data_IF_220007280882
#
_entry.id   IF_220007280882
#
_cell.length_a   1.000
_cell.length_b   1.000
_cell.length_c   1.000
_cell.angle_alpha   90.00
_cell.angle_beta   90.00
_cell.angle_gamma   90.00
#
_symmetry.space_group_name_H-M   'P 1'
#
loop_
_entity.id
_entity.type
_entity.pdbx_description
1 polymer ?
#
# COMPACT_ATOMS: atom_id res chain seq x y z
N UNK A 1 -12.23 45.29 -3.70
CA UNK A 1 -11.45 44.47 -4.58
C UNK A 1 -10.85 43.23 -4.00
N UNK A 2 -11.16 42.36 -3.64
CA UNK A 2 -11.12 41.21 -2.93
C UNK A 2 -10.58 40.46 -3.94
N UNK A 3 -9.35 40.58 -4.07
CA UNK A 3 -8.35 39.52 -5.18
C UNK A 3 -8.96 37.82 -4.75
N UNK A 4 -9.90 37.55 -5.11
CA UNK A 4 -9.80 35.69 -5.27
C UNK A 4 -8.30 35.13 -5.55
N UNK A 5 -7.80 35.00 -4.63
CA UNK A 5 -6.55 33.83 -5.04
C UNK A 5 -7.34 32.62 -5.23
N UNK A 6 -7.06 32.25 -6.83
CA UNK A 6 -7.33 30.85 -7.78
C UNK A 6 -5.75 30.59 -6.94
N UNK A 7 -6.49 29.49 -6.16
CA UNK A 7 -5.78 28.40 -5.46
C UNK A 7 -4.56 27.54 -6.07
N UNK A 8 -4.59 27.73 -7.64
CA UNK A 8 -3.95 27.17 -9.03
C UNK A 8 -3.23 27.42 -9.28
N UNK A 9 -2.70 28.82 -8.83
CA UNK A 9 -1.64 29.32 -9.41
C UNK A 9 -0.50 29.38 -8.22
N UNK A 10 -0.01 28.13 -7.47
CA UNK A 10 1.21 28.37 -6.33
C UNK A 10 2.16 27.84 -7.47
N UNK A 11 3.63 28.06 -7.29
CA UNK A 11 4.66 27.72 -7.80
C UNK A 11 4.80 26.09 -7.34
N UNK A 12 5.24 25.42 -8.32
CA UNK A 12 4.97 24.12 -9.02
C UNK A 12 5.54 23.21 -7.21
N UNK A 13 6.31 23.94 -6.29
CA UNK A 13 7.18 23.26 -5.08
C UNK A 13 6.35 23.11 -3.90
N UNK A 14 4.80 24.67 -4.01
CA UNK A 14 4.29 24.72 -2.95
C UNK A 14 2.96 23.76 -3.41
N UNK A 15 2.48 23.16 -4.70
CA UNK A 15 1.90 22.28 -4.37
C UNK A 15 2.06 21.25 -3.89
N UNK A 16 3.44 20.44 -3.92
CA UNK A 16 3.63 19.54 -3.61
C UNK A 16 3.97 19.40 -1.92
N UNK A 17 4.25 20.33 -1.79
CA UNK A 17 4.08 21.05 0.22
C UNK A 17 2.52 20.90 0.62
N UNK A 18 1.37 21.07 -0.42
CA UNK A 18 -0.08 21.15 0.21
C UNK A 18 -0.33 19.86 0.18
N UNK A 19 0.54 18.70 -0.59
CA UNK A 19 -0.02 17.40 -0.92
C UNK A 19 0.56 16.59 0.04
N UNK A 20 1.50 17.05 0.66
CA UNK A 20 2.15 16.26 2.04
C UNK A 20 1.79 16.70 3.20
N UNK A 21 1.12 17.85 3.30
CA UNK A 21 0.87 18.34 4.49
C UNK A 21 -0.93 17.66 4.51
N UNK A 22 -1.27 17.56 3.60
CA UNK A 22 -3.19 16.77 3.44
C UNK A 22 -2.61 15.53 4.16
N UNK A 23 -1.68 14.75 3.77
CA UNK A 23 -1.77 13.61 4.24
C UNK A 23 -0.86 13.43 5.42
N UNK A 24 -0.18 14.09 6.15
CA UNK A 24 0.60 14.04 7.50
C UNK A 24 -0.37 14.68 8.25
N UNK A 25 -1.46 15.23 8.09
CA UNK A 25 -2.57 15.77 8.85
C UNK A 25 -3.85 14.63 8.94
N UNK A 26 -3.78 13.47 7.78
CA UNK A 26 -4.43 12.54 7.67
C UNK A 26 -5.45 12.50 8.13
N UNK A 27 -6.24 12.24 8.93
CA UNK A 27 -8.28 11.50 8.84
C UNK A 27 -8.73 13.55 8.71
N UNK A 28 -7.69 14.70 9.74
CA UNK A 28 -8.56 15.76 9.42
C UNK A 28 -8.36 16.58 8.43
N UNK A 29 -7.34 15.97 7.71
CA UNK A 29 -7.49 16.50 6.51
C UNK A 29 -8.50 16.46 5.10
N UNK A 30 -9.12 15.08 5.44
CA UNK A 30 -10.09 14.58 4.76
C UNK A 30 -11.36 14.70 5.37
N UNK A 31 -11.80 14.89 6.37
CA UNK A 31 -12.99 15.30 7.67
C UNK A 31 -13.81 16.03 6.87
N UNK A 32 -13.57 16.76 5.93
CA UNK A 32 -14.96 17.26 4.96
C UNK A 32 -15.93 16.35 4.52
N UNK A 33 -15.47 14.88 3.80
CA UNK A 33 -16.15 13.72 3.43
C UNK A 33 -17.02 13.27 4.90
N UNK A 34 -17.32 14.04 5.57
CA UNK A 34 -18.87 13.42 6.86
C UNK A 34 -19.47 12.26 6.23
N UNK A 35 -19.13 11.36 6.09
CA UNK A 35 -19.92 10.03 5.42
C UNK A 35 -20.91 10.19 6.83
N UNK A 36 -22.08 10.47 6.89
CA UNK A 36 -23.16 10.28 7.29
C UNK A 36 -23.61 8.58 7.68
N UNK A 37 -22.72 7.81 8.45
CA UNK A 37 -22.59 6.77 8.56
C UNK A 37 -23.75 6.53 9.46
N UNK A 38 -25.08 6.40 9.53
CA UNK A 38 -25.80 5.15 10.17
C UNK A 38 -24.94 4.05 10.33
N UNK A 39 -25.11 3.36 11.43
CA UNK A 39 -24.32 2.04 11.73
C UNK A 39 -24.59 1.23 11.29
N UNK A 40 -24.28 1.17 9.62
CA UNK A 40 -24.32 -0.25 8.73
C UNK A 40 -23.76 -1.08 9.22
N UNK A 41 -23.82 -2.27 9.20
CA UNK A 41 -22.83 -3.42 9.53
C UNK A 41 -21.98 -4.06 8.20
N UNK A 42 -21.28 -2.82 8.64
CA UNK A 42 -20.03 -2.67 7.37
C UNK A 42 -19.74 -4.16 6.63
N UNK A 43 -20.31 -5.43 7.80
CA UNK A 43 -19.77 -6.49 7.15
C UNK A 43 -20.54 -6.90 6.53
N UNK A 44 -21.89 -6.99 6.02
CA UNK A 44 -22.98 -7.27 4.82
C UNK A 44 -22.18 -7.18 3.71
N UNK A 45 -21.36 -6.06 3.73
CA UNK A 45 -20.98 -4.79 2.14
C UNK A 45 -19.35 -5.51 1.91
N UNK A 46 -18.90 -5.93 3.26
CA UNK A 46 -17.46 -6.26 2.63
C UNK A 46 -16.95 -7.66 2.70
N UNK A 47 -16.33 -8.23 1.68
CA UNK A 47 -15.94 -9.57 1.13
C UNK A 47 -14.92 -9.92 2.25
N UNK A 48 -14.28 -11.26 2.02
CA UNK A 48 -12.84 -11.52 2.91
C UNK A 48 -11.97 -11.13 2.52
N UNK A 49 -11.68 -10.24 1.60
CA UNK A 49 -10.34 -9.46 1.21
C UNK A 49 -10.73 -8.45 1.63
N UNK A 50 -11.86 -7.45 2.03
CA UNK A 50 -11.68 -6.38 2.60
C UNK A 50 -12.49 -5.39 1.34
N UNK A 51 -13.03 -6.08 0.35
CA UNK A 51 -13.45 -4.93 -0.68
C UNK A 51 -15.02 -5.06 -0.02
N UNK A 52 -15.27 -3.72 -0.29
CA UNK A 52 -16.62 -3.18 -0.02
C UNK A 52 -17.64 -2.82 -1.33
N UNK A 53 -19.27 -3.88 -1.24
CA UNK A 53 -19.55 -3.69 -2.25
C UNK A 53 -20.96 -2.55 -2.21
N UNK A 54 -21.44 -1.99 -3.27
CA UNK A 54 -22.82 -1.39 -2.72
C UNK A 54 -24.07 -1.98 -2.32
N UNK A 55 -23.85 -3.33 -2.70
CA UNK A 55 -24.83 -4.34 -2.26
C UNK A 55 -24.47 -4.83 -1.27
N UNK A 56 -25.75 -5.56 -0.86
CA UNK A 56 -25.24 -6.88 0.62
C UNK A 56 -24.48 -7.84 -0.36
N UNK A 57 -24.24 -8.81 0.14
CA UNK A 57 -23.27 -9.47 -0.44
C UNK A 57 -24.50 -10.77 -0.20
N UNK A 58 -24.09 -11.64 -0.74
CA UNK A 58 -24.82 -12.70 -0.99
C UNK A 58 -24.38 -13.42 -0.18
N UNK A 59 -25.06 -14.87 0.38
CA UNK A 59 -24.60 -15.32 1.42
C UNK A 59 -23.21 -16.13 1.11
N UNK A 60 -22.53 -16.48 2.01
CA UNK A 60 -20.98 -17.43 2.09
C UNK A 60 -21.43 -18.46 1.56
N UNK A 61 -20.81 -18.93 0.30
CA UNK A 61 -21.20 -20.48 -0.76
C UNK A 61 -20.72 -21.31 -0.14
N UNK A 62 -21.20 -22.69 0.06
CA UNK A 62 -20.17 -23.57 0.05
C UNK A 62 -18.66 -23.67 -0.88
N UNK A 63 -18.31 -23.24 -1.53
CA UNK A 63 -17.48 -23.02 -2.54
C UNK A 63 -16.10 -22.17 -1.58
N UNK A 64 -17.07 -21.10 -1.27
CA UNK A 64 -15.80 -20.12 -0.26
C UNK A 64 -15.29 -20.49 0.69
N UNK A 65 -16.44 -21.20 1.47
CA UNK A 65 -16.23 -21.67 2.75
C UNK A 65 -14.97 -22.94 2.34
N UNK A 66 -15.23 -24.04 1.51
CA UNK A 66 -14.19 -24.97 0.82
C UNK A 66 -13.06 -23.92 0.52
N UNK A 67 -13.15 -23.03 0.19
CA UNK A 67 -11.40 -22.11 -0.15
C UNK A 67 -10.71 -21.80 0.94
N UNK A 68 -11.63 -20.75 2.07
CA UNK A 68 -11.34 -20.35 3.37
C UNK A 68 -10.56 -21.60 3.78
N UNK A 69 -11.44 -23.16 4.44
CA UNK A 69 -10.41 -24.06 4.68
C UNK A 69 -9.20 -24.20 4.38
N UNK A 70 -9.30 -23.92 2.91
CA UNK A 70 -7.67 -24.84 2.40
C UNK A 70 -6.92 -23.36 2.11
N UNK A 71 -7.25 -22.34 2.75
CA UNK A 71 -6.37 -20.89 2.92
C UNK A 71 -5.78 -21.04 4.48
N UNK A 72 -6.80 -21.96 5.58
CA UNK A 72 -5.98 -21.87 7.19
C UNK A 72 -5.29 -23.10 6.93
N UNK A 73 -5.43 -23.99 6.00
CA UNK A 73 -4.86 -25.46 6.11
C UNK A 73 -3.31 -24.57 5.98
N UNK A 74 -3.25 -23.70 4.28
CA UNK A 74 -1.80 -23.73 4.11
C UNK A 74 -1.42 -22.56 5.38
N UNK A 75 -2.38 -21.58 5.55
CA UNK A 75 -1.31 -20.58 7.47
C UNK A 75 -1.13 -21.39 8.37
N UNK A 76 -1.80 -22.21 8.68
CA UNK A 76 -1.20 -23.24 9.66
C UNK A 76 0.22 -23.86 9.45
N UNK A 77 0.19 -24.69 8.07
CA UNK A 77 1.40 -24.89 7.67
C UNK A 77 2.50 -23.69 7.57
N UNK A 78 2.48 -22.67 7.38
CA UNK A 78 3.30 -21.75 6.96
C UNK A 78 3.61 -21.16 8.36
N UNK A 79 2.84 -21.41 9.30
CA UNK A 79 3.16 -20.89 10.86
C UNK A 79 4.12 -21.96 11.59
N UNK A 80 3.74 -23.36 11.13
CA UNK A 80 4.82 -24.18 11.45
C UNK A 80 6.04 -23.41 10.87
N UNK A 81 6.26 -23.52 9.87
CA UNK A 81 7.56 -23.64 9.40
C UNK A 81 8.29 -21.88 9.60
N UNK A 82 7.34 -21.04 9.96
CA UNK A 82 8.02 -19.51 10.44
C UNK A 82 8.48 -19.64 11.62
N UNK A 83 8.06 -20.88 12.82
CA UNK A 83 8.01 -21.13 14.09
C UNK A 83 9.61 -21.62 13.77
N UNK A 84 9.53 -22.84 13.23
CA UNK A 84 11.03 -23.32 12.84
C UNK A 84 11.69 -22.79 11.84
N UNK A 85 11.89 -21.60 11.57
CA UNK A 85 12.68 -20.90 10.18
C UNK A 85 13.69 -21.66 9.94
N UNK A 86 14.70 -21.34 10.99
CA UNK A 86 16.22 -22.19 10.76
C UNK A 86 16.11 -23.42 10.25
N UNK A 87 15.22 -24.42 10.51
CA UNK A 87 15.16 -25.48 9.88
C UNK A 87 14.26 -25.81 8.63
N UNK A 88 13.65 -24.77 8.01
CA UNK A 88 13.13 -24.53 7.16
C UNK A 88 13.91 -23.69 5.39
N UNK A 89 14.92 -22.73 6.08
CA UNK A 89 15.31 -21.79 5.46
C UNK A 89 15.96 -22.09 3.98
N UNK A 90 16.49 -23.49 4.38
CA UNK A 90 17.28 -24.15 2.99
C UNK A 90 16.54 -25.39 2.42
N UNK A 91 15.48 -25.75 2.69
CA UNK A 91 14.52 -26.65 2.29
C UNK A 91 14.12 -26.39 0.93
N UNK A 92 13.83 -27.32 0.42
CA UNK A 92 13.62 -27.82 -0.85
C UNK A 92 11.41 -27.61 -0.80
N UNK A 93 11.28 -27.68 0.55
CA UNK A 93 9.73 -27.70 1.02
C UNK A 93 9.54 -26.73 0.90
N UNK A 94 10.52 -25.04 1.60
CA UNK A 94 9.68 -23.84 1.38
C UNK A 94 9.87 -23.21 0.14
N UNK A 95 10.89 -23.64 -1.04
CA UNK A 95 10.42 -23.54 -2.28
C UNK A 95 9.20 -23.70 -2.82
N UNK A 96 8.80 -25.01 -2.72
CA UNK A 96 7.60 -25.81 -3.26
C UNK A 96 6.38 -24.86 -2.82
N UNK A 97 6.92 -24.13 -1.55
CA UNK A 97 5.49 -23.76 -0.73
C UNK A 97 5.20 -21.81 -1.05
N UNK A 98 6.65 -21.35 -1.53
CA UNK A 98 7.02 -20.11 -1.70
C UNK A 98 5.98 -20.26 -3.16
N UNK A 99 6.77 -21.22 -3.95
CA UNK A 99 5.63 -21.01 -5.35
C UNK A 99 4.72 -21.31 -5.60
N UNK A 100 3.64 -21.91 -4.73
CA UNK A 100 2.44 -21.97 -4.75
C UNK A 100 1.65 -20.53 -4.17
N UNK A 101 1.93 -19.99 -3.83
CA UNK A 101 1.65 -18.30 -3.16
C UNK A 101 1.62 -18.86 -1.39
N UNK A 102 2.28 -17.56 -1.46
CA UNK A 102 2.02 -17.30 0.74
C UNK A 102 0.86 -16.79 0.91
N UNK A 103 0.15 -17.32 1.95
CA UNK A 103 -1.21 -17.28 2.27
C UNK A 103 -0.83 -15.60 3.18
N UNK A 104 -2.59 -14.92 2.46
CA UNK A 104 -2.01 -13.20 2.93
C UNK A 104 -1.69 -13.06 4.06
N UNK A 105 -2.25 -14.04 5.82
CA UNK A 105 -2.45 -13.67 6.64
C UNK A 105 -0.61 -13.67 7.42
N UNK A 106 0.37 -14.38 6.81
CA UNK A 106 1.22 -14.69 6.98
C UNK A 106 2.55 -14.18 5.97
N UNK A 107 1.81 -13.46 4.87
CA UNK A 107 2.68 -12.93 3.72
C UNK A 107 3.88 -11.99 4.55
N UNK A 108 3.18 -11.05 5.03
CA UNK A 108 4.39 -9.84 5.61
C UNK A 108 5.45 -10.40 6.33
N UNK A 109 5.10 -11.15 7.31
CA UNK A 109 6.19 -11.85 8.65
C UNK A 109 7.74 -13.46 7.45
N UNK A 110 6.48 -13.93 6.18
CA UNK A 110 7.17 -14.65 5.69
C UNK A 110 8.43 -14.17 4.92
N UNK A 111 7.78 -13.21 4.16
CA UNK A 111 8.81 -12.11 3.51
C UNK A 111 9.82 -11.24 3.72
N UNK A 112 9.78 -10.76 5.24
CA UNK A 112 10.49 -10.54 5.73
C UNK A 112 11.57 -11.23 6.42
N UNK A 113 11.24 -12.11 6.26
CA UNK A 113 12.26 -13.52 6.78
C UNK A 113 13.45 -14.05 5.22
N UNK A 114 12.33 -14.20 4.11
CA UNK A 114 12.79 -14.80 2.71
C UNK A 114 13.62 -13.61 2.23
N UNK A 115 13.56 -11.96 2.46
CA UNK A 115 14.09 -11.31 2.17
C UNK A 115 15.35 -10.82 3.17
N UNK A 116 15.38 -11.25 3.87
CA UNK A 116 16.55 -10.58 5.21
C UNK A 116 16.03 -9.30 5.24
N UNK A 117 14.85 -8.90 5.88
CA UNK A 117 14.18 -7.37 5.70
C UNK A 117 15.42 -6.81 7.26
N UNK A 118 15.39 -7.95 8.01
CA UNK A 118 15.79 -7.31 9.46
C UNK A 118 17.12 -7.01 9.08
N UNK A 119 18.25 -8.05 8.51
CA UNK A 119 19.57 -7.65 8.22
C UNK A 119 19.16 -6.81 6.90
N UNK A 120 19.04 -6.49 6.78
CA UNK A 120 18.96 -5.20 5.82
C UNK A 120 18.64 -3.41 6.04
N UNK A 121 17.65 -3.54 6.97
CA UNK A 121 17.39 -2.33 7.99
C UNK A 121 18.74 -2.30 8.76
N UNK A 122 19.36 -3.16 9.50
CA UNK A 122 20.34 -3.57 10.17
C UNK A 122 21.85 -3.13 9.70
N UNK A 123 21.84 -3.26 8.37
CA UNK A 123 22.98 -2.39 7.37
C UNK A 123 22.73 -0.95 6.96
N UNK A 124 21.58 -0.53 6.96
CA UNK A 124 21.21 0.44 6.40
C UNK A 124 20.10 1.41 7.20
N UNK A 125 20.65 1.82 8.54
CA UNK A 125 19.74 2.57 9.50
C UNK A 125 19.53 3.75 9.09
N UNK A 126 18.26 4.66 9.25
CA UNK A 126 17.76 5.75 8.97
C UNK A 126 17.63 6.21 7.19
N UNK A 127 18.54 5.29 6.25
CA UNK A 127 18.25 5.28 4.86
C UNK A 127 17.21 6.23 4.44
N UNK A 128 15.80 4.59 4.90
CA UNK A 128 14.59 5.19 4.14
C UNK A 128 13.83 6.41 4.33
N UNK A 129 14.23 7.10 5.84
CA UNK A 129 14.05 8.15 6.14
C UNK A 129 14.78 9.56 5.40
N UNK A 130 15.74 9.46 5.26
CA UNK A 130 16.90 10.10 4.12
C UNK A 130 15.78 9.92 2.42
N UNK A 131 15.22 8.95 1.88
CA UNK A 131 15.02 8.79 1.17
C UNK A 131 13.97 9.24 0.74
N UNK A 132 12.51 9.19 1.97
CA UNK A 132 11.73 10.15 1.89
C UNK A 132 11.56 11.50 1.95
N UNK A 133 12.62 12.44 2.45
CA UNK A 133 12.77 13.47 2.72
C UNK A 133 13.75 13.85 1.43
N UNK A 134 14.00 13.33 0.82
CA UNK A 134 14.66 13.33 -0.66
C UNK A 134 13.65 13.81 -1.31
N UNK A 135 12.47 12.41 -1.62
CA UNK A 135 11.53 12.65 -2.32
C UNK A 135 10.57 13.78 -2.53
N UNK A 136 10.38 14.26 -1.18
CA UNK A 136 9.69 15.25 -0.80
C UNK A 136 9.76 16.65 -1.66
N UNK A 137 11.20 16.62 -2.57
CA UNK A 137 11.60 17.78 -2.96
C UNK A 137 10.94 17.89 -3.99
N UNK A 138 10.25 16.44 -4.69
CA UNK A 138 10.29 16.71 -6.03
C UNK A 138 8.72 16.92 -5.95
N UNK A 139 8.12 18.27 -6.31
CA UNK A 139 6.38 18.35 -6.28
C UNK A 139 5.53 17.58 -7.33
N UNK A 140 6.47 17.52 -8.80
CA UNK A 140 5.54 16.74 -9.80
C UNK A 140 5.47 15.49 -9.71
N UNK A 141 6.64 14.65 -9.13
CA UNK A 141 6.57 13.24 -8.40
C UNK A 141 5.52 13.18 -7.59
N UNK A 142 5.34 13.87 -6.08
CA UNK A 142 4.30 13.49 -5.09
C UNK A 142 2.98 14.10 -6.28
N UNK A 143 2.82 14.84 -6.61
CA UNK A 143 1.42 14.68 -7.66
C UNK A 143 0.90 13.62 -8.23
N UNK A 144 2.04 13.19 -9.31
CA UNK A 144 1.49 12.04 -9.74
C UNK A 144 1.69 10.67 -8.59
N UNK A 145 2.19 10.54 -7.89
CA UNK A 145 2.07 9.69 -6.76
C UNK A 145 0.69 10.00 -5.76
N UNK A 146 0.02 10.91 -5.96
CA UNK A 146 -1.24 11.05 -5.00
C UNK A 146 -2.08 10.73 -5.88
N UNK A 147 -2.05 10.84 -6.89
CA UNK A 147 -3.31 10.47 -8.26
C UNK A 147 -2.80 9.07 -8.13
N UNK A 148 -1.95 8.28 -8.16
CA UNK A 148 -1.93 6.99 -8.06
C UNK A 148 -2.52 6.25 -6.79
N UNK A 149 -2.27 6.92 -5.99
CA UNK A 149 -2.93 7.02 -4.65
C UNK A 149 -4.12 6.78 -4.25
N UNK A 150 -4.79 8.30 -5.27
CA UNK A 150 -6.42 7.84 -4.88
C UNK A 150 -7.28 7.44 -5.77
N UNK A 151 -6.24 6.98 -7.04
CA UNK A 151 -7.00 5.52 -7.84
C UNK A 151 -6.52 4.20 -7.27
N UNK A 152 -5.99 4.02 -6.21
CA UNK A 152 -5.50 2.60 -5.74
C UNK A 152 -6.78 2.01 -4.76
N UNK A 153 -7.31 0.52 -5.24
CA UNK A 153 -8.13 -0.15 -4.31
C UNK A 153 -8.98 0.69 -3.94
N UNK A 154 -9.68 1.52 -4.39
CA UNK A 154 -10.84 2.75 -4.16
C UNK A 154 -12.21 1.89 -3.50
N UNK A 155 -12.19 0.60 -3.63
CA UNK A 155 -13.17 0.16 -3.08
C UNK A 155 -12.91 -0.88 -1.89
N UNK A 156 -11.94 -1.36 -1.42
CA UNK A 156 -10.94 -1.67 -0.60
C UNK A 156 -11.11 -1.05 0.87
N UNK A 157 -11.19 -1.47 1.91
CA UNK A 157 -11.76 -1.26 3.30
C UNK A 157 -10.48 -0.17 3.61
N UNK A 158 -9.25 -0.52 3.37
CA UNK A 158 -8.12 0.39 3.84
C UNK A 158 -7.63 1.53 3.11
N UNK A 159 -8.69 1.61 1.51
CA UNK A 159 -8.45 3.01 0.87
C UNK A 159 -9.74 3.42 0.12
N UNK A 160 -10.45 2.75 1.01
CA UNK A 160 -11.52 3.68 0.69
C UNK A 160 -11.74 5.48 1.36
N UNK A 161 -11.46 5.31 2.75
CA UNK A 161 -11.01 7.17 3.33
C UNK A 161 -9.65 7.63 2.42
N UNK A 162 -10.10 8.72 2.27
CA UNK A 162 -8.89 9.56 1.59
C UNK A 162 -8.14 10.17 2.67
N UNK A 163 -6.84 10.07 2.67
CA UNK A 163 -5.38 10.38 3.44
C UNK A 163 -5.53 9.28 4.71
N UNK A 164 -6.31 8.27 4.60
CA UNK A 164 -6.27 7.37 5.27
C UNK A 164 -4.73 6.72 5.88
N UNK A 165 -4.74 5.90 7.14
CA UNK A 165 -3.26 5.59 7.35
C UNK A 165 -2.64 4.36 6.16
N UNK A 166 -3.32 3.79 5.12
CA UNK A 166 -2.28 3.09 4.37
C UNK A 166 -2.61 3.30 3.01
N UNK A 167 -3.40 4.49 2.77
CA UNK A 167 -2.86 5.65 1.79
C UNK A 167 -1.48 6.82 2.11
N UNK A 168 -1.41 6.85 3.35
CA UNK A 168 -0.06 7.56 3.89
C UNK A 168 1.05 6.81 3.96
N UNK A 169 1.12 5.56 4.46
CA UNK A 169 1.94 4.31 4.16
C UNK A 169 2.41 4.20 2.68
N UNK A 170 1.08 3.98 1.66
CA UNK A 170 1.43 3.75 0.40
C UNK A 170 2.69 5.01 -0.19
N UNK A 171 2.42 6.33 0.17
CA UNK A 171 2.61 7.32 -0.25
C UNK A 171 4.14 7.83 0.02
N UNK A 172 4.22 7.09 1.36
CA UNK A 172 5.39 7.58 1.60
C UNK A 172 6.80 6.57 1.26
N UNK A 173 6.18 5.41 0.95
CA UNK A 173 6.96 4.35 0.27
C UNK A 173 7.24 4.50 -0.91
N UNK A 174 6.18 5.07 -1.72
CA UNK A 174 6.29 5.27 -3.09
C UNK A 174 7.50 7.17 -3.26
N UNK A 175 7.19 7.94 -2.47
CA UNK A 175 8.04 8.96 -2.15
C UNK A 175 9.54 8.60 -1.98
N UNK A 176 9.69 7.77 -0.84
CA UNK A 176 11.04 7.28 -1.03
C UNK A 176 11.94 6.24 -1.69
N UNK A 177 11.00 5.42 -2.11
CA UNK A 177 11.60 4.69 -3.60
C UNK A 177 11.40 5.62 -4.46
N UNK A 178 11.09 7.02 -5.18
CA UNK A 178 11.63 7.80 -6.23
C UNK A 178 12.75 8.08 -5.97
N UNK A 179 12.68 8.56 -5.08
CA UNK A 179 14.48 9.42 -4.62
C UNK A 179 15.54 8.13 -4.48
N UNK A 180 14.95 6.91 -4.34
CA UNK A 180 15.76 6.15 -4.52
C UNK A 180 16.18 5.27 -6.20
N UNK A 181 15.38 5.12 -6.96
CA UNK A 181 15.31 5.11 -8.02
C UNK A 181 14.96 6.00 -8.85
N UNK A 182 15.59 6.97 -9.03
CA UNK A 182 15.59 8.32 -10.01
C UNK A 182 15.02 7.92 -11.65
N UNK A 183 16.17 6.86 -12.26
CA UNK A 183 15.62 6.27 -13.50
C UNK A 183 14.52 5.67 -14.00
N UNK A 184 13.28 5.11 -13.01
CA UNK A 184 12.40 4.64 -13.47
C UNK A 184 11.20 5.54 -13.35
N UNK A 185 11.39 7.29 -12.98
CA UNK A 185 10.57 8.38 -13.08
C UNK A 185 11.41 9.00 -14.63
N UNK A 186 11.80 8.76 -15.41
CA UNK A 186 12.33 9.47 -16.92
C UNK A 186 11.48 10.76 -16.90
N UNK A 187 11.32 11.76 -16.93
CA UNK A 187 10.70 13.09 -16.99
C UNK A 187 11.38 13.54 -18.21
N UNK A 188 11.88 12.96 -19.00
CA UNK A 188 12.65 13.01 -20.03
C UNK A 188 12.06 12.76 -21.35
N UNK A 189 10.89 13.00 -22.22
CA UNK A 189 10.34 12.59 -23.45
C UNK A 189 9.00 11.77 -23.43
N UNK A 190 8.57 11.03 -22.33
CA UNK A 190 7.32 10.49 -22.81
C UNK A 190 5.87 10.80 -22.31
N UNK A 191 4.94 10.56 -22.57
CA UNK A 191 3.51 11.50 -22.59
C UNK A 191 2.54 10.40 -21.14
N UNK A 192 2.18 11.44 -20.75
CA UNK A 192 1.42 10.83 -19.17
C UNK A 192 1.16 9.45 -19.17
N UNK A 193 0.64 8.64 -20.42
CA UNK A 193 0.10 7.29 -20.06
C UNK A 193 0.72 6.05 -19.79
N UNK A 194 2.39 6.17 -19.90
CA UNK A 194 3.21 5.18 -19.50
C UNK A 194 3.96 5.57 -18.04
N UNK A 195 2.89 6.17 -16.64
CA UNK A 195 3.95 5.92 -15.57
C UNK A 195 3.86 4.84 -15.32
N UNK A 196 5.04 4.09 -14.94
CA UNK A 196 5.24 2.78 -14.74
C UNK A 196 5.12 2.29 -13.59
N UNK A 197 4.50 2.84 -12.24
CA UNK A 197 4.45 2.63 -11.16
C UNK A 197 2.92 2.11 -10.84
N UNK A 198 2.02 2.15 -11.83
CA UNK A 198 0.79 0.80 -11.88
C UNK A 198 0.97 -0.34 -12.25
N UNK A 199 1.99 -0.74 -12.79
CA UNK A 199 2.83 -1.86 -12.91
C UNK A 199 3.35 -3.05 -11.86
N UNK A 200 4.22 -2.10 -11.69
CA UNK A 200 5.41 -2.05 -10.42
C UNK A 200 4.48 -3.27 -9.09
N UNK A 201 3.58 -2.61 -8.73
CA UNK A 201 2.74 -2.98 -7.92
C UNK A 201 2.60 -4.42 -7.60
N UNK A 202 2.26 -5.04 -8.81
CA UNK A 202 2.28 -6.69 -9.00
C UNK A 202 3.50 -7.14 -8.34
N UNK A 203 4.21 -7.01 -7.85
CA UNK A 203 5.73 -7.20 -7.53
C UNK A 203 6.10 -7.23 -6.12
N UNK A 204 5.69 -6.37 -5.33
CA UNK A 204 6.05 -5.82 -4.31
C UNK A 204 5.38 -5.92 -2.48
N UNK A 205 3.82 -6.71 -2.58
CA UNK A 205 3.13 -6.35 -2.16
C UNK A 205 3.96 -7.13 -0.88
N UNK A 206 3.67 -6.19 0.24
CA UNK A 206 3.33 -6.41 1.49
C UNK A 206 4.77 -6.43 2.72
N UNK A 207 5.65 -5.12 2.11
CA UNK A 207 6.49 -4.85 3.19
C UNK A 207 6.33 -3.74 4.12
N UNK A 208 4.73 -3.60 4.78
CA UNK A 208 4.45 -2.57 5.48
C UNK A 208 5.28 -2.33 7.32
N UNK A 209 6.08 -1.86 7.38
CA UNK A 209 6.08 -0.58 8.73
C UNK A 209 5.69 -1.37 9.87
N UNK A 210 6.94 -1.78 10.54
CA UNK A 210 7.32 -1.08 12.18
C UNK A 210 9.14 -1.55 11.84
#
# INVERSE_FOLDING_TARGET
MEMDEDPDNLPAQGQGNIIITKYEQGHRAGAAVDLGHEQVDVRKYTNNLGIVHEMELPRVSALEVKQRRKESKRTNKWQKMLADWTKYRSTKKLSQRVCKVIPLAVRGRALSLLLDIDKIKSQNPGKYKVMKEKGKRSSRIIHCIQLDVSHTLQKHMMFIQRFGVKQQELCDILVAYSAYNPVSIPGQRYSWYLCPYSQAWVSLGGVATS
#
